data_IF_370989587576
#
_entry.id   IF_370989587576
#
_cell.length_a   1.000
_cell.length_b   1.000
_cell.length_c   1.000
_cell.angle_alpha   90.00
_cell.angle_beta   90.00
_cell.angle_gamma   90.00
#
_symmetry.space_group_name_H-M   'P 1'
#
loop_
_entity.id
_entity.type
_entity.pdbx_description
1 polymer ?
#
# COMPACT_ATOMS: atom_id res chain seq x y z
N UNK A 1 -6.59 4.80 33.23
CA UNK A 1 -5.11 3.84 32.39
C UNK A 1 -5.81 3.25 31.08
N UNK A 2 -5.29 4.05 29.93
CA UNK A 2 -5.23 4.04 28.58
C UNK A 2 -5.24 2.37 28.32
N UNK A 3 -6.63 2.03 27.71
CA UNK A 3 -6.59 0.64 26.74
C UNK A 3 -5.73 0.73 25.67
N UNK A 4 -4.37 0.37 25.65
CA UNK A 4 -3.46 0.71 24.07
C UNK A 4 -4.06 -0.98 23.84
N UNK A 5 -4.90 -0.53 22.83
CA UNK A 5 -5.21 -1.64 21.49
C UNK A 5 -4.09 -2.61 21.22
N UNK A 6 -4.04 -3.85 21.78
CA UNK A 6 -2.67 -4.87 21.18
C UNK A 6 -2.88 -5.11 19.79
N UNK A 7 -1.68 -4.33 18.70
CA UNK A 7 -2.67 -4.96 17.34
C UNK A 7 -1.64 -6.37 17.24
N UNK A 8 -2.96 -6.98 16.76
CA UNK A 8 -2.41 -8.62 16.02
C UNK A 8 -0.80 -8.52 15.63
N UNK A 9 -0.26 -8.95 16.27
CA UNK A 9 0.67 -10.20 15.03
C UNK A 9 0.51 -10.74 14.02
N UNK A 10 0.72 -10.71 12.90
CA UNK A 10 0.00 -11.65 11.99
C UNK A 10 1.52 -12.00 11.49
N UNK A 11 2.29 -13.30 11.85
CA UNK A 11 3.28 -13.99 11.27
C UNK A 11 3.62 -14.10 9.90
N UNK A 12 2.96 -14.02 9.06
CA UNK A 12 3.18 -13.73 7.50
C UNK A 12 4.43 -13.33 7.19
N UNK A 13 5.17 -14.25 6.93
CA UNK A 13 7.20 -13.28 7.03
C UNK A 13 6.76 -13.50 5.23
N UNK A 14 6.39 -12.53 4.48
CA UNK A 14 6.67 -11.46 3.34
C UNK A 14 7.13 -10.45 3.85
N UNK A 15 8.22 -10.33 2.88
CA UNK A 15 9.10 -9.21 3.30
C UNK A 15 8.07 -8.32 3.17
N UNK A 16 7.73 -7.43 3.82
CA UNK A 16 6.81 -6.30 3.96
C UNK A 16 8.08 -5.25 3.65
N UNK A 17 8.20 -4.41 2.40
CA UNK A 17 8.47 -3.53 2.01
C UNK A 17 7.95 -2.28 2.34
N UNK A 18 8.06 -1.57 3.04
CA UNK A 18 7.38 -0.20 3.67
C UNK A 18 8.32 1.28 3.36
N UNK A 19 7.08 1.78 3.25
CA UNK A 19 8.32 3.53 2.76
C UNK A 19 6.69 4.37 3.24
N UNK A 20 7.17 5.48 4.01
CA UNK A 20 6.25 5.97 4.40
C UNK A 20 6.71 7.66 3.55
N UNK A 21 5.73 8.50 2.79
CA UNK A 21 5.86 9.40 1.87
C UNK A 21 4.84 10.50 2.61
N UNK A 22 5.57 11.45 2.36
CA UNK A 22 4.59 12.73 2.35
C UNK A 22 4.24 13.81 1.26
N UNK A 23 3.22 14.21 1.42
CA UNK A 23 2.85 14.64 -0.01
C UNK A 23 1.26 15.39 0.28
N UNK A 24 1.55 17.00 -0.14
CA UNK A 24 0.59 17.79 -0.01
C UNK A 24 -0.18 17.83 1.65
N UNK A 25 0.81 17.55 2.65
CA UNK A 25 0.36 17.61 4.22
C UNK A 25 -0.19 16.23 4.54
N UNK A 26 -0.34 15.15 3.35
CA UNK A 26 -0.75 14.18 3.67
C UNK A 26 0.43 13.43 3.94
N UNK A 27 -0.04 12.14 4.69
CA UNK A 27 1.09 10.78 5.06
C UNK A 27 0.65 9.58 4.55
N UNK A 28 1.18 8.99 3.04
CA UNK A 28 1.04 7.94 3.06
C UNK A 28 2.23 6.89 3.50
N UNK A 29 1.30 5.93 3.80
CA UNK A 29 2.57 4.66 4.15
C UNK A 29 1.83 3.36 2.78
N UNK A 30 3.29 3.18 2.00
CA UNK A 30 2.88 1.96 0.93
C UNK A 30 3.27 1.03 1.71
N UNK A 31 3.20 -0.07 1.90
CA UNK A 31 3.30 -1.41 1.82
C UNK A 31 3.50 -2.60 0.82
N UNK A 32 3.68 -3.43 0.57
CA UNK A 32 4.02 -4.17 -0.34
C UNK A 32 4.23 -5.82 0.24
N UNK A 33 3.14 -6.66 -0.28
CA UNK A 33 3.21 -7.93 0.03
C UNK A 33 3.35 -8.67 -1.66
N UNK A 34 4.38 -9.45 -0.99
CA UNK A 34 5.23 -10.16 -1.95
C UNK A 34 4.57 -11.69 -2.05
N UNK A 35 3.38 -12.42 -2.60
CA UNK A 35 3.03 -13.46 -2.72
C UNK A 35 3.78 -14.17 -3.44
N UNK A 36 4.43 -15.20 -3.14
CA UNK A 36 5.43 -16.06 -3.58
C UNK A 36 4.32 -17.95 -4.17
N UNK A 37 4.28 -17.92 -5.42
CA UNK A 37 3.32 -19.32 -5.75
C UNK A 37 4.21 -20.37 -6.14
N UNK A 38 4.46 -21.33 -5.09
CA UNK A 38 5.44 -22.01 -5.61
C UNK A 38 4.66 -23.50 -4.94
N UNK A 39 4.61 -24.60 -5.61
CA UNK A 39 4.78 -25.86 -4.87
C UNK A 39 5.81 -26.07 -4.26
N UNK A 40 5.93 -26.92 -3.16
CA UNK A 40 7.40 -27.50 -1.88
C UNK A 40 7.47 -28.47 -2.96
N UNK A 41 9.09 -28.29 -3.69
CA UNK A 41 9.73 -29.50 -3.97
C UNK A 41 9.97 -29.45 -5.27
N UNK A 42 9.29 -28.96 -5.97
CA UNK A 42 9.94 -28.42 -8.03
C UNK A 42 10.05 -27.20 -8.29
N UNK A 43 11.77 -26.69 -8.77
CA UNK A 43 12.26 -26.01 -9.19
C UNK A 43 11.43 -25.26 -10.36
N UNK A 44 10.07 -25.08 -9.80
CA UNK A 44 9.49 -24.25 -10.94
C UNK A 44 9.51 -22.74 -10.45
N UNK A 45 10.62 -22.04 -11.04
CA UNK A 45 10.47 -20.54 -10.69
C UNK A 45 9.16 -19.88 -10.33
N UNK A 46 8.84 -19.37 -8.77
CA UNK A 46 8.03 -18.61 -8.56
C UNK A 46 7.83 -17.71 -8.81
N UNK A 47 6.63 -17.69 -9.42
CA UNK A 47 5.80 -16.78 -9.94
C UNK A 47 5.63 -15.78 -8.52
N UNK A 48 6.59 -14.82 -8.86
CA UNK A 48 6.03 -13.79 -7.49
C UNK A 48 5.15 -12.41 -7.58
N UNK A 49 3.97 -12.57 -7.18
CA UNK A 49 3.03 -11.18 -7.23
C UNK A 49 3.06 -10.52 -6.19
N UNK A 50 3.31 -9.13 -6.81
CA UNK A 50 3.44 -7.47 -6.00
C UNK A 50 2.38 -7.58 -5.69
N UNK A 51 1.96 -7.26 -4.27
CA UNK A 51 0.18 -6.33 -4.12
C UNK A 51 0.99 -4.94 -3.18
N UNK A 52 0.80 -4.04 -3.70
CA UNK A 52 0.99 -2.36 -3.19
C UNK A 52 -0.56 -2.37 -2.62
N UNK A 53 -0.08 -2.12 -1.10
CA UNK A 53 -0.97 -1.56 -0.46
C UNK A 53 -0.91 -0.19 0.39
N UNK A 54 -1.91 0.90 0.24
CA UNK A 54 -1.51 2.07 0.96
C UNK A 54 -2.58 2.47 1.39
N UNK A 55 -1.49 2.97 2.36
CA UNK A 55 -2.59 3.52 3.71
C UNK A 55 -2.31 5.00 3.92
N UNK A 56 -3.55 5.44 4.20
CA UNK A 56 -3.27 7.31 4.02
C UNK A 56 -3.49 7.51 5.84
N UNK A 57 -2.39 8.36 6.40
CA UNK A 57 -2.86 8.69 7.63
C UNK A 57 -2.79 10.09 7.39
N UNK A 58 -3.63 10.52 7.87
CA UNK A 58 -4.05 11.99 7.76
C UNK A 58 -3.48 12.60 9.16
N UNK A 59 -2.60 13.59 8.28
CA UNK A 59 -2.59 14.67 9.29
C UNK A 59 -2.66 16.04 9.39
N UNK A 60 -3.51 16.51 8.57
CA UNK A 60 -4.46 17.69 8.93
C UNK A 60 -6.08 17.70 8.75
N UNK A 61 -6.48 16.57 8.13
CA UNK A 61 -7.84 16.85 8.45
C UNK A 61 -8.44 15.20 8.93
N UNK A 62 -8.55 15.17 10.34
CA UNK A 62 -8.96 13.89 11.13
C UNK A 62 -10.32 13.39 10.50
N UNK A 63 -11.06 13.87 9.91
CA UNK A 63 -12.56 13.59 8.71
C UNK A 63 -12.17 12.96 7.34
N UNK A 64 -11.06 13.16 6.89
CA UNK A 64 -10.92 12.40 5.85
C UNK A 64 -10.29 10.93 5.71
N UNK A 65 -11.34 10.37 5.76
CA UNK A 65 -11.42 8.74 6.00
C UNK A 65 -10.83 8.44 4.47
N UNK A 66 -9.94 8.31 3.96
CA UNK A 66 -9.00 7.39 3.11
C UNK A 66 -9.29 5.58 2.91
N UNK A 67 -10.46 4.98 1.82
CA UNK A 67 -10.08 3.49 1.99
C UNK A 67 -8.69 2.78 1.82
N UNK A 68 -8.36 2.43 2.45
CA UNK A 68 -7.06 1.25 2.08
C UNK A 68 -6.83 0.54 0.94
N UNK A 69 -6.17 1.08 -0.06
CA UNK A 69 -6.27 0.56 -1.58
C UNK A 69 -4.94 -0.35 -1.46
N UNK A 70 -5.54 -1.43 -1.76
CA UNK A 70 -4.91 -2.87 -3.29
C UNK A 70 -4.77 -2.93 -4.16
N UNK A 71 -3.45 -2.83 -4.66
CA UNK A 71 -3.13 -2.84 -6.06
C UNK A 71 -2.18 -3.74 -6.37
N UNK A 72 -3.11 -4.48 -7.33
CA UNK A 72 -2.04 -5.74 -7.90
C UNK A 72 -1.19 -5.03 -9.38
N UNK A 73 -1.46 -4.49 -9.57
CA UNK A 73 -1.10 -3.84 -10.95
C UNK A 73 -1.34 -2.36 -11.16
N UNK A 74 -0.41 -1.40 -12.11
CA UNK A 74 -0.54 -0.13 -12.46
C UNK A 74 -0.42 -0.46 -13.75
N UNK A 75 -1.38 0.54 -14.12
CA UNK A 75 -1.89 0.52 -15.81
C UNK A 75 -2.56 -0.40 -16.61
N UNK A 76 -2.79 -1.53 -15.67
CA UNK A 76 -3.28 -2.96 -16.37
C UNK A 76 -2.14 -4.11 -16.40
N UNK A 77 -0.95 -3.53 -16.24
CA UNK A 77 0.16 -4.67 -15.99
C UNK A 77 0.41 -4.71 -14.62
N UNK A 78 0.18 -6.61 -13.91
CA UNK A 78 0.89 -6.89 -13.30
C UNK A 78 2.24 -5.71 -12.45
N UNK A 79 2.36 -5.47 -11.13
CA UNK A 79 4.11 -5.03 -10.72
C UNK A 79 5.13 -5.55 -10.77
N UNK A 80 6.20 -5.65 -11.26
CA UNK A 80 7.24 -6.85 -12.13
C UNK A 80 8.29 -6.90 -10.70
N UNK A 81 8.10 -5.50 -9.51
CA UNK A 81 9.33 -5.60 -8.93
C UNK A 81 8.42 -5.03 -7.46
N UNK A 82 9.11 -4.92 -6.52
CA UNK A 82 8.78 -4.52 -4.66
C UNK A 82 8.62 -3.48 -5.34
N UNK A 83 9.64 -2.79 -5.71
CA UNK A 83 9.95 -1.41 -6.24
C UNK A 83 8.83 -0.49 -7.63
N UNK A 84 8.21 -1.22 -8.22
CA UNK A 84 7.41 -0.85 -8.76
C UNK A 84 5.92 -0.92 -8.19
N UNK A 85 5.85 -1.71 -7.40
CA UNK A 85 4.78 -1.78 -6.04
C UNK A 85 4.59 -0.73 -5.59
N UNK A 86 5.68 -0.36 -5.12
CA UNK A 86 5.78 0.71 -3.96
C UNK A 86 5.47 1.72 -4.74
N UNK A 87 6.15 2.27 -5.58
CA UNK A 87 6.35 3.47 -7.13
C UNK A 87 4.90 3.48 -7.52
N UNK A 88 3.83 2.40 -8.05
CA UNK A 88 2.83 2.36 -8.56
C UNK A 88 1.49 2.48 -7.35
N UNK A 89 2.05 2.18 -5.87
CA UNK A 89 0.90 2.40 -4.55
C UNK A 89 0.91 3.94 -4.47
N UNK A 90 2.69 4.64 -4.50
CA UNK A 90 2.33 6.11 -3.92
C UNK A 90 2.14 6.83 -5.03
N UNK A 91 1.95 6.63 -6.12
CA UNK A 91 1.55 7.31 -7.64
C UNK A 91 -0.09 7.34 -7.81
N UNK A 92 -0.64 6.30 -7.44
CA UNK A 92 -2.35 6.08 -7.23
C UNK A 92 -2.57 6.90 -5.68
N UNK A 93 -1.82 7.01 -4.96
CA UNK A 93 -2.12 7.11 -3.84
C UNK A 93 -2.19 9.05 -3.88
N UNK A 94 -1.06 9.52 -4.66
CA UNK A 94 -1.36 10.86 -4.76
C UNK A 94 -2.65 11.22 -5.72
N UNK A 95 -2.69 10.43 -6.60
CA UNK A 95 -3.79 10.85 -7.38
C UNK A 95 -5.29 11.22 -6.46
N UNK A 96 -5.61 10.19 -5.77
CA UNK A 96 -6.62 9.94 -4.73
C UNK A 96 -6.52 11.27 -3.78
N UNK A 97 -5.46 11.68 -3.99
CA UNK A 97 -5.33 13.43 -2.64
C UNK A 97 -5.53 14.16 -3.59
N UNK A 98 -5.26 14.36 -4.82
CA UNK A 98 -5.32 15.48 -5.91
C UNK A 98 -6.79 15.39 -6.19
N UNK A 99 -7.71 14.10 -6.90
CA UNK A 99 -8.89 14.18 -6.78
C UNK A 99 -9.87 14.89 -5.45
N UNK A 100 -9.29 14.16 -4.37
CA UNK A 100 -10.21 14.75 -3.29
C UNK A 100 -9.74 16.31 -3.16
N UNK A 101 -8.95 17.04 -3.51
CA UNK A 101 -8.27 18.31 -3.25
C UNK A 101 -8.84 18.92 -4.72
N UNK A 102 -9.17 18.53 -5.38
CA UNK A 102 -9.76 19.58 -6.81
C UNK A 102 -11.30 19.20 -6.52
N UNK A 103 -11.83 18.50 -5.73
CA UNK A 103 -13.54 18.80 -5.05
C UNK A 103 -13.59 20.03 -5.07
N UNK A 104 -14.43 20.56 -5.37
CA UNK A 104 -15.13 22.23 -4.29
C UNK A 104 -15.85 21.53 -3.01
N UNK A 105 -14.99 22.03 -2.23
CA UNK A 105 -15.94 22.03 -0.77
C UNK A 105 -17.64 22.44 -1.24
N UNK A 106 -18.35 21.21 -0.94
CA UNK A 106 -19.66 21.71 -1.14
C UNK A 106 -20.90 22.25 -0.08
#
# INVERSE_FOLDING_TARGET
>A
MTLMRKRVSLDAVGQHMNRTYEYRGYRLDVSVEALCFGQAGRTMLARRRYIAVVRFVAAHDATAEFPTMRLDEAGGQPFASEVDALMGGYSAGQRLIDDRLSRPPG
#
